data_IF_526502920885
#
_entry.id   IF_526502920885
#
_cell.length_a   1.000
_cell.length_b   1.000
_cell.length_c   1.000
_cell.angle_alpha   90.00
_cell.angle_beta   90.00
_cell.angle_gamma   90.00
#
_symmetry.space_group_name_H-M   'P 1'
#
loop_
_entity.id
_entity.type
_entity.pdbx_description
1 polymer ?
#
# COMPACT_ATOMS: atom_id res chain seq x y z
N UNK A 1 -10.46 4.36 25.20
CA UNK A 1 -8.90 4.71 25.15
C UNK A 1 -8.75 6.45 24.55
N UNK A 2 -7.61 6.99 25.38
CA UNK A 2 -7.14 8.06 24.76
C UNK A 2 -7.02 8.02 23.47
N UNK A 3 -6.98 8.99 22.43
CA UNK A 3 -6.40 8.95 21.04
C UNK A 3 -4.76 9.31 21.66
N UNK A 4 -4.27 8.13 20.78
CA UNK A 4 -2.53 8.51 20.29
C UNK A 4 -2.21 9.72 20.05
N UNK A 5 -1.33 10.54 20.72
CA UNK A 5 -1.00 12.08 20.39
C UNK A 5 0.60 11.64 18.90
N UNK A 6 0.98 13.31 18.98
CA UNK A 6 1.76 13.06 17.53
C UNK A 6 3.23 12.90 18.66
N UNK A 7 3.23 12.93 20.01
CA UNK A 7 4.56 12.31 21.03
C UNK A 7 4.21 10.88 21.01
N UNK A 8 2.95 10.00 21.13
CA UNK A 8 3.12 9.15 21.64
C UNK A 8 4.38 7.77 21.13
N UNK A 9 5.00 6.72 22.43
CA UNK A 9 6.39 6.02 21.33
C UNK A 9 5.67 4.69 20.36
N UNK A 10 6.15 4.07 20.09
CA UNK A 10 5.99 3.11 18.66
C UNK A 10 5.42 1.95 18.86
N UNK A 11 5.58 2.01 20.66
CA UNK A 11 4.96 0.64 21.80
C UNK A 11 2.85 0.85 21.70
N UNK A 12 2.54 1.94 21.40
CA UNK A 12 1.59 2.67 21.84
C UNK A 12 0.79 2.34 20.84
N UNK A 13 0.82 1.69 19.47
CA UNK A 13 0.66 1.54 17.91
C UNK A 13 0.99 -0.28 17.24
N UNK A 14 0.20 -0.26 16.40
CA UNK A 14 0.30 -1.41 15.43
C UNK A 14 1.86 -0.70 14.98
N UNK A 15 2.84 -1.64 14.26
CA UNK A 15 3.81 -1.33 13.42
C UNK A 15 3.99 -2.48 12.62
N UNK A 16 4.84 -1.89 11.39
CA UNK A 16 4.99 -2.81 10.57
C UNK A 16 6.59 -2.03 9.44
N UNK A 17 7.20 -3.10 8.63
CA UNK A 17 7.78 -1.99 8.10
C UNK A 17 6.99 -2.44 6.11
N UNK A 18 8.17 -1.62 5.32
CA UNK A 18 7.73 -1.60 4.43
C UNK A 18 8.27 -2.83 3.52
N UNK A 19 9.09 -3.55 4.15
CA UNK A 19 9.26 -4.43 3.57
C UNK A 19 8.75 -6.39 4.29
N UNK A 20 8.30 -5.92 5.35
CA UNK A 20 7.06 -6.60 6.25
C UNK A 20 6.01 -6.99 5.20
N UNK A 21 5.29 -5.60 5.08
CA UNK A 21 4.04 -5.33 4.02
C UNK A 21 4.27 -5.61 3.00
N UNK A 22 5.68 -5.76 2.18
CA UNK A 22 5.72 -6.10 0.59
C UNK A 22 5.58 -7.62 0.34
N UNK A 23 6.41 -8.65 1.41
CA UNK A 23 6.63 -9.83 1.68
C UNK A 23 5.32 -10.32 2.32
N UNK A 24 3.89 -9.44 2.75
CA UNK A 24 3.01 -10.09 2.88
C UNK A 24 2.10 -10.02 1.84
N UNK A 25 2.35 -9.44 0.95
CA UNK A 25 1.36 -9.32 0.05
C UNK A 25 2.06 -10.19 -1.59
N UNK A 26 2.88 -10.70 -1.33
CA UNK A 26 3.86 -11.10 -2.25
C UNK A 26 3.31 -12.88 -1.83
N UNK A 27 3.36 -12.95 -0.57
CA UNK A 27 2.95 -14.29 -0.05
C UNK A 27 1.43 -14.60 -0.56
N UNK A 28 0.41 -13.26 -0.38
CA UNK A 28 -0.83 -13.57 -0.45
C UNK A 28 -1.12 -13.84 -2.24
N UNK A 29 -0.27 -13.26 -2.74
CA UNK A 29 0.17 -13.26 -4.42
C UNK A 29 0.29 -14.65 -4.78
N UNK A 30 1.24 -14.89 -3.91
CA UNK A 30 2.02 -16.79 -4.54
C UNK A 30 0.91 -17.69 -3.95
N UNK A 31 0.12 -17.33 -2.92
CA UNK A 31 -1.10 -17.94 -2.18
C UNK A 31 -2.13 -18.36 -3.08
N UNK A 32 -2.73 -17.44 -4.11
CA UNK A 32 -3.76 -17.46 -4.85
C UNK A 32 -3.69 -18.61 -5.87
N UNK A 33 -2.38 -19.15 -5.77
CA UNK A 33 -1.99 -20.39 -6.81
C UNK A 33 -0.98 -21.62 -6.26
N UNK A 34 -0.55 -21.13 -5.69
CA UNK A 34 -0.17 -22.48 -4.26
C UNK A 34 -0.55 -22.50 -2.94
N UNK A 35 -0.96 -23.64 -2.54
CA UNK A 35 -2.06 -24.24 -1.62
C UNK A 35 -0.47 -24.17 -0.65
N UNK A 36 0.37 -24.34 -0.86
CA UNK A 36 1.54 -24.82 0.22
C UNK A 36 2.11 -23.09 0.65
N UNK A 37 1.61 -22.35 -0.28
CA UNK A 37 2.22 -20.88 0.23
C UNK A 37 0.86 -20.15 0.74
N UNK A 38 -0.27 -20.68 0.50
CA UNK A 38 -1.72 -20.03 1.46
C UNK A 38 -1.32 -21.08 2.41
N UNK A 39 -1.10 -22.25 2.91
CA UNK A 39 -0.93 -22.52 3.84
C UNK A 39 -0.21 -21.78 5.08
N UNK A 40 1.17 -21.65 4.46
CA UNK A 40 2.11 -20.70 5.76
C UNK A 40 1.27 -19.08 6.21
N UNK A 41 0.09 -18.88 5.25
CA UNK A 41 -0.91 -17.54 6.03
C UNK A 41 -1.93 -18.32 6.35
N UNK A 42 -2.26 -19.85 6.80
CA UNK A 42 -3.58 -20.00 7.57
C UNK A 42 -4.16 -19.91 6.59
N UNK A 43 -4.53 -19.81 5.40
CA UNK A 43 -5.63 -19.65 4.38
C UNK A 43 -5.27 -20.65 3.33
N UNK A 44 -6.50 -20.67 2.77
CA UNK A 44 -6.62 -21.45 1.13
C UNK A 44 -6.43 -20.76 -0.03
N UNK A 45 -6.07 -21.28 -0.78
CA UNK A 45 -5.96 -20.59 -2.40
C UNK A 45 -7.41 -19.44 -2.44
N UNK A 46 -8.23 -19.81 -2.61
CA UNK A 46 -9.64 -19.24 -2.73
C UNK A 46 -9.47 -18.22 -1.75
N UNK A 47 -9.12 -17.92 -0.63
CA UNK A 47 -9.12 -17.36 0.52
C UNK A 47 -8.03 -16.10 0.22
N UNK A 48 -6.97 -16.66 -0.49
CA UNK A 48 -6.12 -15.60 -0.94
C UNK A 48 -6.57 -14.61 -2.24
N UNK A 49 -6.84 -15.38 -2.90
CA UNK A 49 -7.78 -14.83 -4.12
C UNK A 49 -8.87 -13.78 -3.69
N UNK A 50 -9.84 -14.07 -2.82
CA UNK A 50 -11.05 -13.20 -2.42
C UNK A 50 -10.20 -11.74 -1.73
N UNK A 51 -8.94 -12.20 -1.05
CA UNK A 51 -8.42 -11.12 -0.26
C UNK A 51 -7.75 -10.05 -1.15
N UNK A 52 -6.76 -10.87 -2.26
CA UNK A 52 -6.70 -10.10 -3.62
C UNK A 52 -7.96 -8.97 -4.17
N UNK A 53 -8.95 -9.59 -4.55
CA UNK A 53 -10.15 -9.27 -5.07
C UNK A 53 -10.79 -8.35 -4.35
N UNK A 54 -10.46 -8.02 -3.02
CA UNK A 54 -11.34 -6.90 -2.04
C UNK A 54 -10.37 -6.20 -2.05
N UNK A 55 -9.21 -6.26 -2.12
CA UNK A 55 -7.95 -5.39 -1.86
C UNK A 55 -8.21 -4.15 -3.02
N UNK A 56 -8.50 -4.85 -4.71
CA UNK A 56 -8.80 -4.29 -5.92
C UNK A 56 -9.49 -3.43 -5.95
N UNK A 57 -11.02 -3.75 -4.88
CA UNK A 57 -12.16 -3.07 -4.81
C UNK A 57 -12.13 -1.92 -4.14
N UNK A 58 -10.93 -1.38 -3.15
CA UNK A 58 -10.36 -0.19 -3.18
C UNK A 58 -10.72 1.45 -3.64
N UNK A 59 -11.74 1.36 -2.85
CA UNK A 59 -12.11 3.05 -3.45
C UNK A 59 -11.18 4.18 -3.12
N UNK A 60 -10.74 3.90 -1.77
CA UNK A 60 -9.28 5.55 -1.62
C UNK A 60 -8.47 5.55 -2.60
N UNK A 61 -8.37 6.00 -3.94
CA UNK A 61 -7.30 6.03 -5.13
C UNK A 61 -6.43 7.23 -5.03
N UNK A 62 -6.47 8.27 -3.95
CA UNK A 62 -5.49 9.19 -4.03
C UNK A 62 -3.95 9.10 -3.43
N UNK A 63 -3.56 7.86 -3.67
CA UNK A 63 -2.04 7.67 -3.41
C UNK A 63 -1.46 6.55 -4.41
N UNK A 64 -1.41 5.22 -4.26
CA UNK A 64 -0.65 4.51 -5.26
C UNK A 64 -1.19 4.54 -6.91
N UNK A 65 -2.69 4.23 -6.49
CA UNK A 65 -3.21 4.36 -8.01
C UNK A 65 -3.58 5.60 -8.68
N UNK A 66 -3.20 7.13 -7.63
CA UNK A 66 -3.71 8.62 -8.15
C UNK A 66 -3.16 9.18 -9.32
N UNK A 67 -1.48 8.26 -10.08
CA UNK A 67 -0.48 9.22 -11.22
C UNK A 67 -0.70 7.63 -11.97
N UNK A 68 -1.12 7.16 -12.16
CA UNK A 68 -1.42 5.70 -13.16
C UNK A 68 -2.17 5.57 -14.10
N UNK A 69 -1.95 5.11 -14.78
CA UNK A 69 -3.24 5.11 -16.37
C UNK A 69 -4.77 5.01 -15.44
N UNK A 70 -5.38 5.89 -16.39
CA UNK A 70 -7.14 5.10 -15.72
C UNK A 70 -7.40 3.95 -15.94
N UNK A 71 -8.24 3.07 -15.37
CA UNK A 71 -8.57 1.69 -15.16
C UNK A 71 -7.22 0.85 -14.81
N UNK A 72 -6.27 1.25 -14.61
CA UNK A 72 -4.93 0.20 -13.78
C UNK A 72 -5.45 -0.50 -12.61
N UNK A 73 -5.47 -1.66 -12.64
CA UNK A 73 -5.77 -2.63 -11.62
C UNK A 73 -4.51 -2.28 -10.07
N UNK A 74 -5.16 -2.29 -9.02
CA UNK A 74 -4.03 -2.03 -7.99
C UNK A 74 -5.16 -3.38 -6.75
N UNK A 75 -4.37 -3.82 -6.44
CA UNK A 75 -4.77 -4.21 -4.78
C UNK A 75 -3.97 -4.15 -4.04
N UNK A 76 -4.80 -2.74 -3.37
CA UNK A 76 -4.07 -1.95 -1.76
C UNK A 76 -5.12 -1.67 -0.91
N UNK A 77 -3.91 -1.56 0.16
CA UNK A 77 -4.68 -0.80 1.11
C UNK A 77 -4.03 0.42 1.73
N UNK A 78 -4.55 1.56 2.14
CA UNK A 78 -4.23 2.70 2.63
C UNK A 78 -4.44 2.74 3.90
N UNK A 79 -3.21 3.14 4.74
CA UNK A 79 -3.44 3.77 6.33
C UNK A 79 -3.27 4.80 6.10
N UNK A 80 -3.84 5.80 7.44
CA UNK A 80 -3.85 6.91 7.65
C UNK A 80 -4.11 7.59 9.21
N UNK A 81 -2.92 7.84 10.08
CA UNK A 81 -2.73 7.84 11.42
C UNK A 81 -1.82 9.10 11.71
N UNK A 82 -2.23 9.62 12.62
CA UNK A 82 -1.77 10.88 13.22
C UNK A 82 0.06 11.16 13.10
N UNK A 83 0.80 10.42 12.84
CA UNK A 83 2.29 10.04 12.14
C UNK A 83 2.53 10.05 10.96
N UNK A 84 1.21 9.22 10.40
CA UNK A 84 1.72 8.06 9.16
C UNK A 84 0.76 7.97 8.26
N UNK A 85 1.44 8.50 6.89
CA UNK A 85 0.77 8.39 5.61
C UNK A 85 1.34 7.27 4.83
N UNK A 86 0.86 6.05 4.57
CA UNK A 86 1.02 4.90 3.88
C UNK A 86 -0.18 3.90 3.03
N UNK A 87 0.36 3.53 2.36
CA UNK A 87 -0.31 2.92 1.17
C UNK A 87 0.55 1.74 0.73
N UNK A 88 0.53 0.58 0.19
CA UNK A 88 0.84 -0.82 0.05
C UNK A 88 0.10 -1.85 -0.55
N UNK A 89 0.87 -2.50 -1.99
CA UNK A 89 -0.10 -3.23 -2.56
C UNK A 89 0.53 -3.45 -3.73
N UNK A 90 -0.26 -4.12 -5.06
CA UNK A 90 0.08 -4.81 -6.42
C UNK A 90 -0.13 -4.20 -6.94
N UNK A 91 0.17 -3.53 -8.12
CA UNK A 91 -0.18 -2.97 -9.32
C UNK A 91 0.00 -3.69 -10.40
N UNK A 92 -0.84 -4.23 -11.22
CA UNK A 92 -1.33 -5.27 -12.62
C UNK A 92 -1.31 -4.52 -13.53
N UNK A 93 -0.79 -5.25 -14.80
CA UNK A 93 -0.67 -4.86 -16.11
C UNK A 93 -1.32 -5.60 -16.97
N UNK A 94 -2.81 -5.11 -17.22
CA UNK A 94 -3.81 -6.23 -17.32
C UNK A 94 -4.09 -7.24 -16.31
N UNK A 95 -3.75 -8.21 -16.48
CA UNK A 95 -4.68 -9.44 -15.24
C UNK A 95 -2.95 -10.05 -14.73
N UNK A 96 -1.92 -9.68 -15.17
CA UNK A 96 -0.64 -9.67 -14.37
C UNK A 96 -0.29 -8.95 -13.67
N UNK A 97 0.49 -9.33 -12.45
CA UNK A 97 1.04 -8.65 -11.16
C UNK A 97 2.31 -8.03 -11.95
N UNK A 98 2.78 -6.83 -12.04
CA UNK A 98 3.81 -5.68 -12.00
C UNK A 98 4.84 -5.67 -11.47
N UNK A 99 4.38 -5.18 -10.60
CA UNK A 99 5.21 -5.18 -9.13
C UNK A 99 4.12 -5.19 -7.72
N UNK A 100 4.79 -5.22 -6.70
CA UNK A 100 4.46 -4.98 -5.51
C UNK A 100 5.47 -3.41 -4.93
N UNK A 101 4.46 -2.19 -4.17
CA UNK A 101 5.37 -1.17 -3.74
C UNK A 101 4.18 -0.65 -2.13
N UNK A 102 5.17 -0.83 -1.43
CA UNK A 102 4.78 -0.65 -0.13
C UNK A 102 5.43 0.98 0.36
N UNK A 103 4.76 1.40 0.77
CA UNK A 103 5.13 3.33 0.75
C UNK A 103 4.82 3.82 2.49
N UNK A 104 5.67 4.14 2.89
CA UNK A 104 5.35 4.93 4.63
C UNK A 104 5.94 6.23 4.43
N UNK A 105 5.24 7.51 4.72
CA UNK A 105 5.39 8.38 4.64
C UNK A 105 5.65 9.00 6.64
N UNK A 106 6.74 9.01 7.89
CA UNK A 106 6.42 9.59 8.77
C UNK A 106 6.79 11.06 9.44
N UNK A 107 6.74 11.72 10.04
CA UNK A 107 6.97 12.93 10.17
C UNK A 107 6.75 14.29 9.52
N UNK A 108 5.75 14.00 8.62
CA UNK A 108 5.08 15.17 7.82
C UNK A 108 4.70 15.80 8.58
N UNK A 109 5.30 17.22 8.36
CA UNK A 109 4.77 18.36 8.41
C UNK A 109 2.52 18.92 7.85
N UNK A 110 2.76 19.54 8.98
CA UNK A 110 1.36 20.00 8.66
C UNK A 110 1.42 20.86 7.12
N UNK A 111 2.45 21.47 7.12
CA UNK A 111 2.08 21.75 5.57
C UNK A 111 3.62 22.30 5.29
N UNK A 112 4.27 22.07 3.64
CA UNK A 112 5.32 21.82 3.17
C UNK A 112 5.55 23.16 3.40
N UNK A 113 7.22 23.66 2.61
CA UNK A 113 7.61 24.70 2.41
C UNK A 113 6.88 25.90 1.78
N UNK A 114 5.99 25.71 0.43
CA UNK A 114 5.35 25.73 0.01
C UNK A 114 3.89 26.41 0.39
N UNK A 115 3.86 25.78 1.33
CA UNK A 115 1.56 25.86 1.71
C UNK A 115 1.34 24.83 1.36
N UNK A 116 1.70 23.36 0.83
CA UNK A 116 1.20 22.39 0.01
C UNK A 116 0.89 21.88 1.99
N UNK A 117 -1.01 21.44 1.70
CA UNK A 117 -0.94 20.40 3.52
C UNK A 117 0.00 19.45 2.91
N UNK A 118 0.42 19.22 4.26
CA UNK A 118 1.71 17.80 4.68
C UNK A 118 0.82 16.22 4.36
N UNK A 119 -0.40 15.73 4.49
CA UNK A 119 -0.99 14.67 3.70
C UNK A 119 -1.11 14.94 2.27
N UNK A 120 -1.33 15.53 1.62
CA UNK A 120 -1.45 15.81 0.21
C UNK A 120 -0.03 15.76 -0.47
N UNK A 121 0.98 16.51 0.26
CA UNK A 121 2.31 16.11 -0.42
C UNK A 121 2.83 14.88 0.05
N UNK A 122 2.25 13.97 0.85
CA UNK A 122 3.01 12.50 0.87
C UNK A 122 2.16 11.74 -0.02
N UNK A 123 0.50 12.12 0.16
CA UNK A 123 -0.52 11.25 -1.03
C UNK A 123 0.21 11.51 -2.45
N UNK A 124 0.68 12.75 -3.11
CA UNK A 124 1.28 13.29 -3.89
C UNK A 124 2.94 12.09 -4.29
N UNK A 125 3.74 12.20 -2.79
CA UNK A 125 5.11 11.91 -3.21
C UNK A 125 4.85 9.86 -4.01
N UNK A 126 3.58 9.32 -2.84
CA UNK A 126 3.24 8.26 -3.15
C UNK A 126 3.05 7.69 -4.44
N UNK A 127 2.27 8.29 -5.16
CA UNK A 127 1.56 8.25 -6.54
C UNK A 127 2.55 8.59 -7.33
N UNK A 128 3.45 9.19 -6.85
CA UNK A 128 4.79 9.75 -7.98
C UNK A 128 5.71 8.95 -7.71
N UNK A 129 5.80 7.35 -6.84
CA UNK A 129 7.07 6.72 -6.62
C UNK A 129 6.08 5.51 -7.48
N UNK A 130 4.80 5.65 -7.48
CA UNK A 130 4.05 4.45 -7.82
C UNK A 130 4.12 4.68 -9.32
N UNK A 131 4.41 5.84 -9.86
CA UNK A 131 3.91 6.70 -11.50
C UNK A 131 5.81 6.30 -12.21
N UNK A 132 6.34 6.39 -11.18
CA UNK A 132 7.86 6.08 -11.81
C UNK A 132 8.38 4.29 -11.58
N UNK A 133 7.56 3.64 -10.88
CA UNK A 133 7.96 2.29 -10.85
C UNK A 133 7.58 2.05 -12.11
N UNK A 134 6.07 2.47 -12.27
CA UNK A 134 4.67 1.95 -13.88
C UNK A 134 5.92 2.23 -15.31
N UNK A 135 6.32 3.15 -15.08
CA UNK A 135 7.22 3.52 -16.35
C UNK A 135 8.68 3.00 -16.44
N UNK A 136 9.38 2.39 -15.34
CA UNK A 136 10.67 1.81 -15.39
C UNK A 136 10.13 -0.11 -15.40
N UNK A 137 9.50 -0.22 -14.64
CA UNK A 137 9.43 -2.05 -15.02
C UNK A 137 8.36 -2.05 -15.76
N UNK A 138 7.40 -1.31 -16.26
CA UNK A 138 6.48 -1.75 -17.19
C UNK A 138 6.74 -1.69 -18.58
N UNK A 139 8.20 -1.35 -18.99
CA UNK A 139 8.62 -1.67 -20.38
C UNK A 139 8.58 -3.41 -21.04
#
# INVERSE_FOLDING_TARGET
>A
PPKAGPGDTLDRITTTTPNDQGLLLEQILRGTTDAAAAARLQCTTALCRLGLDILSWQKLKTRLPSLLPLGTKVAHKTGTGYRCFNDAGIVFKGDQPLYILTAYTSSVPEALKDGTPGFAGAYQLIGRMARLAWDELGR
#
